data_IF_721409294637
#
_entry.id   IF_721409294637
#
_cell.length_a   1.000
_cell.length_b   1.000
_cell.length_c   1.000
_cell.angle_alpha   90.00
_cell.angle_beta   90.00
_cell.angle_gamma   90.00
#
_symmetry.space_group_name_H-M   'P 1'
#
loop_
_entity.id
_entity.type
_entity.pdbx_description
1 polymer ?
#
# COMPACT_ATOMS: atom_id res chain seq x y z
N UNK A 1 37.17 -7.63 -4.86
CA UNK A 1 35.37 -7.73 -5.52
C UNK A 1 35.36 -7.93 -6.94
N UNK A 2 34.31 -7.80 -7.59
CA UNK A 2 34.28 -7.69 -9.03
C UNK A 2 33.00 -6.92 -8.79
N UNK A 3 32.89 -5.89 -10.28
CA UNK A 3 30.81 -5.57 -10.09
C UNK A 3 30.77 -5.55 -11.78
N UNK A 4 29.92 -6.37 -11.82
CA UNK A 4 29.15 -6.15 -13.03
C UNK A 4 28.15 -5.09 -13.15
N UNK A 5 27.58 -4.82 -14.22
CA UNK A 5 26.97 -3.34 -14.70
C UNK A 5 26.34 -3.84 -16.23
N UNK A 6 24.79 -3.50 -16.42
CA UNK A 6 23.62 -3.77 -17.58
C UNK A 6 22.60 -2.54 -17.17
N UNK A 7 22.01 -2.50 -18.13
CA UNK A 7 20.95 -1.42 -18.90
C UNK A 7 19.85 -2.89 -18.71
N UNK A 8 18.64 -2.71 -17.52
CA UNK A 8 17.92 -3.78 -17.29
C UNK A 8 16.57 -3.43 -18.80
N UNK A 9 16.00 -4.17 -19.12
CA UNK A 9 15.64 -4.20 -20.74
C UNK A 9 14.10 -3.71 -19.86
N UNK A 10 13.80 -2.96 -19.09
CA UNK A 10 12.83 -2.10 -18.90
C UNK A 10 11.85 -1.47 -19.72
N UNK A 11 10.81 -1.56 -20.28
CA UNK A 11 10.00 -0.51 -20.82
C UNK A 11 9.94 1.00 -20.27
N UNK A 12 10.34 2.17 -20.95
CA UNK A 12 9.94 3.06 -21.27
C UNK A 12 8.61 3.57 -20.13
N UNK A 13 7.85 3.09 -21.11
CA UNK A 13 6.03 2.94 -20.02
C UNK A 13 6.14 2.85 -19.08
N UNK A 14 6.52 1.44 -18.18
CA UNK A 14 6.54 1.02 -17.40
C UNK A 14 7.67 1.78 -16.35
N UNK A 15 8.74 2.49 -16.73
CA UNK A 15 9.78 3.29 -16.06
C UNK A 15 9.11 4.71 -15.70
N UNK A 16 8.18 5.16 -16.89
CA UNK A 16 7.80 6.40 -16.29
C UNK A 16 6.76 6.34 -15.75
N UNK A 17 5.89 5.24 -15.62
CA UNK A 17 4.90 5.06 -14.44
C UNK A 17 5.58 5.06 -13.14
N UNK A 18 6.35 4.32 -12.86
CA UNK A 18 7.22 4.28 -11.95
C UNK A 18 7.57 5.32 -10.89
N UNK A 19 8.16 6.81 -12.24
CA UNK A 19 8.39 7.68 -11.35
C UNK A 19 6.99 8.50 -11.26
N UNK A 20 5.98 8.05 -11.41
CA UNK A 20 4.44 8.80 -11.41
C UNK A 20 4.59 8.64 -10.13
N UNK A 21 4.40 7.11 -9.46
CA UNK A 21 3.74 6.58 -8.67
C UNK A 21 5.03 6.68 -7.31
N UNK A 22 5.40 6.71 -7.45
CA UNK A 22 6.59 6.98 -6.51
C UNK A 22 6.21 8.55 -5.52
N UNK A 23 6.35 8.16 -4.04
CA UNK A 23 6.44 9.24 -3.59
C UNK A 23 7.83 9.88 -3.31
N UNK A 24 8.77 9.88 -4.03
CA UNK A 24 9.95 10.13 -4.16
C UNK A 24 10.51 10.86 -5.52
N UNK A 25 11.67 11.81 -5.51
CA UNK A 25 12.51 11.74 -6.34
C UNK A 25 13.18 10.24 -7.05
N UNK A 26 13.00 10.65 -8.60
CA UNK A 26 13.48 8.41 -8.88
C UNK A 26 15.24 8.73 -8.84
N UNK A 27 15.53 10.21 -8.88
CA UNK A 27 17.21 10.09 -9.43
C UNK A 27 17.55 9.81 -8.05
N UNK A 28 16.74 9.68 -6.82
CA UNK A 28 16.95 9.44 -5.48
C UNK A 28 16.91 7.71 -5.20
N UNK A 29 16.84 7.67 -6.02
CA UNK A 29 15.62 5.97 -5.65
C UNK A 29 17.10 4.82 -6.17
N UNK A 30 17.06 3.81 -5.49
CA UNK A 30 17.80 2.49 -5.46
C UNK A 30 17.61 1.57 -5.04
N UNK A 31 16.86 0.21 -5.73
CA UNK A 31 16.50 -0.85 -6.00
C UNK A 31 17.22 -1.58 -5.29
N UNK A 32 16.91 -2.72 -4.67
CA UNK A 32 18.44 -2.99 -3.97
C UNK A 32 17.31 -5.03 -3.23
N UNK A 33 18.58 -5.72 -3.70
CA UNK A 33 18.77 -6.99 -3.49
C UNK A 33 19.84 -7.97 -2.98
N UNK A 34 20.05 -8.66 -2.48
CA UNK A 34 21.31 -9.62 -1.63
C UNK A 34 21.28 -11.10 -1.26
N UNK A 35 22.26 -11.30 -1.74
CA UNK A 35 22.57 -12.63 -2.19
C UNK A 35 23.50 -13.09 -0.82
N UNK A 36 23.15 -13.92 0.20
CA UNK A 36 24.32 -14.34 1.14
C UNK A 36 24.32 -16.08 1.26
N UNK A 37 25.80 -16.32 1.95
CA UNK A 37 26.18 -17.74 2.57
C UNK A 37 25.75 -18.78 3.20
N UNK A 38 24.09 -17.88 3.39
CA UNK A 38 22.89 -18.63 4.88
C UNK A 38 22.44 -17.60 5.45
N UNK A 39 21.65 -17.73 5.98
CA UNK A 39 20.20 -17.08 6.59
C UNK A 39 20.64 -16.11 7.71
N UNK A 40 21.98 -16.65 8.11
CA UNK A 40 22.25 -15.79 9.37
C UNK A 40 23.38 -14.95 9.75
N UNK A 41 23.39 -13.96 9.30
CA UNK A 41 24.43 -12.80 9.71
C UNK A 41 25.92 -12.80 10.51
N UNK A 42 25.34 -13.81 11.52
CA UNK A 42 26.30 -13.88 12.60
C UNK A 42 27.49 -15.02 12.16
N UNK A 43 27.09 -15.90 11.18
CA UNK A 43 27.65 -16.84 10.66
C UNK A 43 27.75 -17.03 8.83
N UNK A 44 27.27 -16.91 8.23
CA UNK A 44 27.35 -16.83 6.78
C UNK A 44 27.80 -15.19 6.14
N UNK A 45 28.38 -14.94 4.97
CA UNK A 45 28.58 -14.07 4.46
C UNK A 45 27.60 -12.94 3.17
N UNK A 46 27.27 -11.78 3.06
CA UNK A 46 26.76 -11.17 1.91
C UNK A 46 28.09 -11.52 0.58
N UNK A 47 27.91 -12.25 -0.35
CA UNK A 47 28.50 -12.24 -1.66
C UNK A 47 27.71 -11.67 -2.69
N UNK A 48 26.81 -11.05 -2.81
CA UNK A 48 26.14 -10.40 -3.77
C UNK A 48 25.54 -9.24 -3.41
N UNK A 49 25.57 -8.07 -3.97
CA UNK A 49 24.15 -6.91 -3.43
C UNK A 49 24.07 -6.60 -5.28
N UNK A 50 23.10 -6.93 -5.71
CA UNK A 50 22.35 -5.88 -6.50
C UNK A 50 21.80 -4.46 -6.16
N UNK A 51 22.05 -3.40 -6.91
CA UNK A 51 21.74 -2.44 -6.91
C UNK A 51 21.33 -1.78 -8.17
N UNK A 52 20.01 -1.33 -8.36
CA UNK A 52 19.40 -0.73 -9.54
C UNK A 52 18.96 0.63 -9.38
N UNK A 53 19.65 1.17 -10.18
CA UNK A 53 18.99 3.07 -10.40
C UNK A 53 19.18 3.08 -11.36
N UNK A 54 17.93 4.38 -11.49
CA UNK A 54 17.16 5.10 -13.25
C UNK A 54 18.25 6.54 -13.43
N UNK A 55 18.92 6.33 -14.87
CA UNK A 55 19.86 7.31 -15.12
C UNK A 55 19.54 7.37 -16.38
N UNK A 56 19.50 8.26 -16.99
CA UNK A 56 18.62 8.77 -18.46
C UNK A 56 17.85 8.04 -19.25
N UNK A 57 16.84 7.74 -18.54
CA UNK A 57 15.43 7.09 -18.63
C UNK A 57 15.52 5.21 -18.83
N UNK A 58 16.80 5.01 -18.27
CA UNK A 58 17.15 3.72 -18.34
C UNK A 58 17.42 2.96 -17.11
N UNK A 59 17.19 1.53 -16.71
CA UNK A 59 17.59 1.29 -15.10
C UNK A 59 18.80 1.01 -15.20
N UNK A 60 20.12 1.11 -14.72
CA UNK A 60 21.33 0.88 -14.76
C UNK A 60 21.22 0.01 -13.49
N UNK A 61 21.81 -1.27 -13.46
CA UNK A 61 22.10 -2.39 -12.96
C UNK A 61 23.19 -2.59 -11.80
N UNK A 62 23.38 -2.45 -11.04
CA UNK A 62 25.01 -2.72 -11.06
C UNK A 62 25.21 -3.68 -9.90
N UNK A 63 25.85 -4.88 -10.03
CA UNK A 63 25.97 -6.64 -9.07
C UNK A 63 27.41 -6.27 -8.41
N UNK A 64 27.50 -5.65 -7.57
CA UNK A 64 28.50 -5.95 -6.35
C UNK A 64 28.68 -7.14 -6.00
N UNK A 65 30.03 -8.35 -6.88
CA UNK A 65 29.77 -9.40 -6.38
C UNK A 65 31.50 -9.85 -5.60
N UNK A 66 31.14 -10.57 -4.18
CA UNK A 66 32.07 -11.36 -3.98
C UNK A 66 32.61 -12.45 -4.73
N UNK A 67 33.79 -12.04 -5.15
CA UNK A 67 34.80 -12.88 -6.07
C UNK A 67 35.58 -13.89 -5.62
N UNK A 68 35.94 -13.68 -4.17
CA UNK A 68 36.71 -14.39 -2.84
C UNK A 68 35.78 -14.25 -1.60
N UNK A 69 36.38 -14.66 -0.63
CA UNK A 69 35.58 -14.97 1.12
C UNK A 69 36.07 -13.75 1.52
N UNK A 70 36.82 -12.76 1.13
CA UNK A 70 37.48 -11.58 1.88
C UNK A 70 37.06 -10.20 1.52
N UNK A 71 36.14 -10.28 0.17
CA UNK A 71 35.63 -8.87 -0.47
C UNK A 71 34.15 -8.37 0.44
N UNK A 72 34.11 -8.74 1.26
CA UNK A 72 32.38 -8.51 1.99
C UNK A 72 32.68 -7.37 2.48
N UNK A 73 33.85 -6.53 3.03
CA UNK A 73 33.91 -5.76 3.57
C UNK A 73 34.01 -4.22 2.23
N UNK A 74 34.37 -4.33 1.28
CA UNK A 74 34.69 -3.82 -0.14
C UNK A 74 33.03 -3.88 -0.75
N UNK A 75 32.23 -5.07 -0.87
CA UNK A 75 31.25 -4.63 -1.22
C UNK A 75 30.46 -3.42 -0.78
N UNK A 76 30.13 -3.65 0.78
CA UNK A 76 29.94 -2.85 1.43
C UNK A 76 30.04 -1.72 1.46
N UNK A 77 31.09 -1.02 1.40
CA UNK A 77 31.56 0.14 0.94
C UNK A 77 31.21 0.58 -0.48
N UNK A 78 31.01 -0.20 -1.83
CA UNK A 78 30.93 0.15 -2.92
C UNK A 78 29.11 0.20 -2.89
N UNK A 79 28.62 -0.31 -1.71
CA UNK A 79 26.83 -0.43 -1.69
C UNK A 79 27.06 1.19 -1.24
N UNK A 80 27.16 1.59 0.47
CA UNK A 80 27.53 2.92 1.03
C UNK A 80 27.39 3.86 0.06
N UNK A 81 28.48 3.68 -0.80
CA UNK A 81 29.05 4.99 -1.75
C UNK A 81 27.49 5.02 -2.65
N UNK A 82 27.25 4.63 -3.28
CA UNK A 82 25.87 4.09 -4.41
C UNK A 82 24.84 4.87 -3.10
N UNK A 83 24.52 4.88 -2.08
CA UNK A 83 23.44 5.35 -1.43
C UNK A 83 23.96 6.62 -1.27
N UNK A 84 24.79 7.15 -1.31
CA UNK A 84 25.10 8.51 -0.95
C UNK A 84 24.37 9.58 -1.83
N UNK A 85 24.31 9.31 -3.09
CA UNK A 85 23.66 9.91 -4.09
C UNK A 85 22.21 9.63 -4.40
N UNK A 86 21.91 8.19 -4.06
CA UNK A 86 20.46 7.61 -4.15
C UNK A 86 20.15 7.02 -2.41
N UNK A 87 19.76 8.10 -2.04
CA UNK A 87 19.40 8.06 -0.37
C UNK A 87 17.91 7.29 -0.14
N UNK A 88 17.17 6.61 -1.48
CA UNK A 88 16.05 6.21 -0.71
C UNK A 88 16.21 4.26 -1.70
N UNK A 89 15.95 3.92 -0.45
CA UNK A 89 16.04 2.25 -0.75
C UNK A 89 14.72 1.99 -1.05
N UNK A 90 14.32 1.09 -2.02
CA UNK A 90 13.17 0.28 -2.49
C UNK A 90 13.62 -1.64 -2.55
N UNK A 91 12.70 -1.99 -2.00
CA UNK A 91 13.12 -3.11 -1.79
C UNK A 91 11.81 -4.49 -1.46
N UNK A 92 11.88 -5.59 -2.32
CA UNK A 92 11.29 -6.71 -1.74
C UNK A 92 11.19 -7.18 -0.68
N UNK A 93 10.47 -6.95 0.63
CA UNK A 93 10.40 -7.85 2.05
C UNK A 93 12.35 -7.80 2.72
N UNK A 94 12.84 -6.83 2.37
CA UNK A 94 14.15 -6.24 2.85
C UNK A 94 13.99 -5.83 3.99
N UNK A 95 12.99 -4.86 4.44
CA UNK A 95 12.81 -4.48 6.02
C UNK A 95 12.90 -5.92 7.03
N UNK A 96 12.25 -6.64 6.49
CA UNK A 96 12.60 -8.04 7.30
C UNK A 96 14.04 -8.68 7.79
N UNK A 97 14.64 -8.87 6.18
CA UNK A 97 15.79 -9.82 5.89
C UNK A 97 17.46 -8.90 5.90
N UNK A 98 16.82 -8.07 4.62
CA UNK A 98 18.27 -8.06 3.95
C UNK A 98 19.04 -6.55 4.78
N UNK A 99 18.13 -5.54 5.14
CA UNK A 99 18.29 -4.44 5.97
C UNK A 99 19.21 -4.74 7.03
N UNK A 100 18.12 -5.93 7.64
CA UNK A 100 18.51 -5.81 9.25
C UNK A 100 19.98 -7.13 8.58
N UNK A 101 20.22 -7.58 8.23
CA UNK A 101 21.65 -8.54 7.10
C UNK A 101 22.55 -7.81 7.03
N UNK A 102 22.29 -6.42 6.33
CA UNK A 102 23.53 -5.27 6.22
C UNK A 102 23.95 -4.89 7.13
N UNK A 103 22.76 -4.58 8.33
CA UNK A 103 23.55 -3.69 9.24
C UNK A 103 24.19 -4.14 10.36
N UNK A 104 24.13 -5.51 10.61
CA UNK A 104 24.84 -6.33 11.34
C UNK A 104 26.55 -6.68 10.17
N UNK A 105 26.39 -6.50 9.50
CA UNK A 105 27.63 -6.77 8.30
C UNK A 105 28.46 -5.50 8.25
N UNK A 106 27.86 -4.27 8.59
CA UNK A 106 28.72 -2.92 8.35
C UNK A 106 29.09 -3.02 10.06
N UNK A 107 27.89 -3.49 11.06
CA UNK A 107 28.62 -3.33 12.85
C UNK A 107 30.00 -4.49 12.42
N UNK A 108 29.68 -5.43 11.98
CA UNK A 108 31.06 -6.65 12.52
C UNK A 108 32.34 -5.77 11.54
N UNK A 109 32.03 -5.31 10.55
CA UNK A 109 33.10 -4.91 9.56
C UNK A 109 33.78 -3.33 10.36
N UNK A 110 32.89 -2.70 11.55
CA UNK A 110 33.10 -1.36 12.01
C UNK A 110 33.31 -0.30 11.03
N UNK A 111 32.23 -0.43 9.86
CA UNK A 111 31.46 0.53 9.02
C UNK A 111 30.60 1.34 9.12
N UNK A 112 30.47 2.15 9.11
CA UNK A 112 28.79 3.16 9.42
C UNK A 112 27.40 2.72 8.58
N UNK A 113 26.58 2.34 8.90
CA UNK A 113 25.53 2.12 8.44
C UNK A 113 24.76 3.30 7.74
N UNK A 114 24.79 3.08 6.18
CA UNK A 114 24.03 3.84 5.53
C UNK A 114 22.73 4.29 5.36
N UNK A 115 21.62 2.81 6.31
CA UNK A 115 20.73 3.44 6.49
C UNK A 115 20.09 4.36 6.93
N UNK A 116 21.06 4.41 7.93
CA UNK A 116 20.40 5.36 9.22
C UNK A 116 20.04 6.97 8.44
N UNK A 117 20.72 6.97 7.31
CA UNK A 117 20.13 8.27 6.35
C UNK A 117 19.58 8.06 4.87
N UNK A 118 18.69 6.48 5.22
CA UNK A 118 17.80 6.17 4.01
C UNK A 118 16.48 6.28 4.41
N UNK A 119 15.87 6.89 3.26
CA UNK A 119 14.49 6.62 3.30
C UNK A 119 14.48 4.84 2.83
N UNK A 120 13.24 4.48 3.19
CA UNK A 120 12.98 2.79 3.19
C UNK A 120 11.86 2.40 2.27
N UNK A 121 11.64 2.49 1.44
CA UNK A 121 10.08 1.66 1.13
C UNK A 121 10.39 -0.24 0.46
N UNK A 122 9.61 -0.43 1.41
CA UNK A 122 9.21 -2.50 1.17
C UNK A 122 8.06 -2.55 0.64
N UNK A 123 8.31 -2.76 -0.76
CA UNK A 123 6.95 -3.10 -1.22
C UNK A 123 5.96 -4.30 -0.84
N UNK A 124 6.61 -5.16 -0.48
CA UNK A 124 5.73 -6.19 0.20
C UNK A 124 5.41 -6.02 1.08
N UNK A 125 5.57 -5.01 1.78
CA UNK A 125 4.37 -4.75 3.25
C UNK A 125 3.62 -3.63 2.61
N UNK A 126 3.60 -3.12 1.45
CA UNK A 126 2.56 -2.19 1.28
C UNK A 126 1.27 -3.03 0.37
N UNK A 127 2.05 -4.39 -0.28
CA UNK A 127 0.84 -5.68 -0.98
C UNK A 127 0.30 -5.75 0.14
N UNK A 128 0.75 -7.18 1.29
CA UNK A 128 0.59 -7.23 2.61
C UNK A 128 -0.46 -6.46 2.63
N UNK A 129 -0.32 -5.15 3.46
CA UNK A 129 -1.35 -3.96 4.09
C UNK A 129 -3.01 -4.53 3.54
N UNK A 130 -3.09 -4.33 1.56
CA UNK A 130 -4.09 -4.75 0.97
C UNK A 130 -3.98 -5.46 0.27
N UNK A 131 -3.66 -6.70 1.09
CA UNK A 131 -3.82 -8.52 0.54
C UNK A 131 -4.92 -8.40 -0.06
N UNK A 132 -5.55 -8.15 0.39
CA UNK A 132 -7.49 -8.12 -0.37
C UNK A 132 -7.70 -7.43 -1.68
N UNK A 133 -7.07 -6.43 -2.36
CA UNK A 133 -6.97 -5.99 -3.30
C UNK A 133 -6.35 -6.87 -4.52
N UNK A 134 -5.14 -7.83 -3.90
CA UNK A 134 -4.81 -9.30 -4.90
C UNK A 134 -4.63 -10.59 -4.57
N UNK A 135 -5.98 -11.14 -4.44
CA UNK A 135 -5.69 -12.53 -4.03
C UNK A 135 -5.25 -13.23 -4.82
N UNK A 136 -4.04 -13.82 -4.74
CA UNK A 136 -2.99 -14.95 -5.17
C UNK A 136 -2.67 -15.80 -3.93
N UNK A 137 -1.77 -17.22 -4.54
CA UNK A 137 -1.74 -18.03 -3.85
C UNK A 137 -0.73 -17.70 -2.58
N UNK A 138 -0.04 -16.92 -2.74
CA UNK A 138 0.82 -16.32 -1.97
C UNK A 138 1.38 -14.78 -2.54
N UNK A 139 2.10 -13.93 -1.38
CA UNK A 139 2.63 -13.28 -1.93
C UNK A 139 4.18 -13.40 -2.27
N UNK A 140 4.69 -13.98 -2.42
CA UNK A 140 5.80 -13.94 -2.91
C UNK A 140 6.38 -12.99 -4.33
N UNK A 141 7.58 -12.76 -4.34
CA UNK A 141 8.18 -12.02 -5.64
C UNK A 141 7.76 -12.42 -6.66
N UNK A 142 8.21 -13.96 -7.08
CA UNK A 142 7.69 -14.67 -8.09
C UNK A 142 6.10 -14.93 -8.82
N UNK A 143 5.32 -14.80 -7.63
CA UNK A 143 4.12 -14.69 -7.60
C UNK A 143 3.66 -13.33 -7.75
N UNK A 144 4.02 -12.32 -7.38
CA UNK A 144 3.24 -10.77 -7.88
C UNK A 144 3.86 -10.61 -9.25
N UNK A 145 5.41 -10.92 -9.42
CA UNK A 145 5.42 -9.75 -11.03
C UNK A 145 5.48 -11.41 -11.74
N UNK A 146 4.91 -12.20 -11.35
CA UNK A 146 3.71 -12.85 -12.84
C UNK A 146 2.84 -12.29 -13.09
N UNK A 147 2.03 -12.03 -12.25
CA UNK A 147 0.67 -11.26 -12.66
C UNK A 147 0.77 -9.73 -13.39
N UNK A 148 2.23 -9.36 -13.57
CA UNK A 148 2.74 -8.27 -13.84
C UNK A 148 3.44 -8.75 -15.60
N UNK A 149 3.24 -10.19 -15.96
CA UNK A 149 3.67 -10.38 -17.27
C UNK A 149 5.33 -10.56 -17.17
N UNK A 150 5.75 -10.60 -16.06
CA UNK A 150 7.22 -11.16 -16.11
C UNK A 150 7.25 -12.01 -15.49
N UNK A 151 7.56 -13.53 -16.57
CA UNK A 151 7.89 -15.02 -16.12
C UNK A 151 9.38 -15.51 -16.23
N UNK A 152 10.09 -15.65 -15.54
CA UNK A 152 11.56 -15.31 -15.68
C UNK A 152 12.06 -16.61 -15.62
N UNK A 153 10.70 -17.54 -15.61
CA UNK A 153 11.00 -19.02 -16.18
C UNK A 153 11.71 -20.13 -14.78
N UNK A 154 12.48 -21.13 -14.77
CA UNK A 154 13.11 -21.47 -13.89
C UNK A 154 13.57 -20.83 -13.00
N UNK A 155 13.14 -20.71 -11.53
CA UNK A 155 13.51 -19.81 -10.29
C UNK A 155 14.34 -20.88 -9.37
N UNK A 156 15.36 -19.81 -8.80
CA UNK A 156 16.39 -21.06 -7.99
C UNK A 156 16.24 -20.52 -6.82
N UNK A 157 16.15 -21.30 -5.55
CA UNK A 157 15.74 -21.00 -4.21
C UNK A 157 16.78 -20.72 -3.70
N UNK A 158 16.87 -19.43 -2.76
CA UNK A 158 18.09 -18.67 -1.83
C UNK A 158 18.93 -20.19 -1.74
N UNK A 159 18.52 -21.37 -1.33
CA UNK A 159 19.08 -22.70 -1.27
C UNK A 159 19.97 -23.30 -1.93
N UNK A 160 19.46 -22.71 -3.29
CA UNK A 160 20.12 -23.50 -4.81
C UNK A 160 21.42 -22.09 -4.74
N UNK A 161 20.83 -21.08 -4.78
CA UNK A 161 21.73 -19.52 -4.99
C UNK A 161 23.02 -20.17 -3.56
N UNK A 162 22.84 -20.51 -2.75
CA UNK A 162 24.04 -20.66 -1.71
C UNK A 162 24.90 -22.20 -2.30
N UNK A 163 24.52 -23.05 -2.90
CA UNK A 163 24.74 -24.22 -3.33
C UNK A 163 26.01 -23.89 -4.61
N UNK A 164 25.58 -22.58 -5.22
CA UNK A 164 25.85 -22.18 -6.97
C UNK A 164 26.85 -21.30 -6.61
N UNK A 165 27.22 -20.57 -5.15
CA UNK A 165 28.05 -19.69 -5.21
C UNK A 165 29.41 -20.82 -4.37
N UNK A 166 28.93 -21.86 -3.86
CA UNK A 166 30.17 -22.53 -3.30
C UNK A 166 30.66 -23.33 -4.35
N UNK A 167 29.98 -23.87 -5.26
CA UNK A 167 29.87 -24.56 -6.38
C UNK A 167 30.99 -23.45 -6.96
N UNK A 168 30.88 -22.33 -7.81
CA UNK A 168 31.63 -21.28 -7.96
C UNK A 168 33.48 -21.70 -7.64
N UNK A 169 33.00 -21.25 -6.12
CA UNK A 169 34.45 -20.85 -5.54
C UNK A 169 34.98 -22.06 -5.37
N UNK A 170 34.42 -23.15 -5.71
CA UNK A 170 35.57 -24.41 -5.51
C UNK A 170 35.79 -24.81 -6.98
N UNK A 171 35.27 -24.39 -8.31
CA UNK A 171 35.20 -24.55 -9.84
C UNK A 171 36.52 -23.20 -10.29
N UNK A 172 36.29 -22.07 -9.67
CA UNK A 172 37.19 -21.27 -9.24
C UNK A 172 38.61 -21.44 -8.97
N UNK A 173 38.64 -22.42 -7.50
CA UNK A 173 39.72 -22.63 -6.91
C UNK A 173 40.27 -24.11 -8.13
N UNK A 174 39.50 -24.64 -8.25
CA UNK A 174 40.07 -26.21 -9.18
C UNK A 174 40.39 -26.19 -10.59
N UNK A 175 40.49 -24.57 -11.00
CA UNK A 175 40.30 -23.86 -12.22
C UNK A 175 39.08 -24.65 -14.03
N UNK A 176 38.37 -24.97 -13.41
CA UNK A 176 37.31 -25.56 -14.00
C UNK A 176 36.36 -24.25 -14.72
N UNK A 177 37.15 -23.77 -15.58
CA UNK A 177 36.37 -22.58 -16.28
C UNK A 177 34.60 -22.61 -16.63
N UNK A 178 34.67 -23.47 -17.36
CA UNK A 178 32.99 -23.48 -18.05
C UNK A 178 31.99 -23.63 -16.72
N UNK A 179 32.51 -24.16 -15.94
CA UNK A 179 31.98 -24.62 -15.34
C UNK A 179 31.77 -23.19 -13.97
N UNK A 180 32.57 -22.98 -13.45
CA UNK A 180 32.91 -21.76 -13.02
C UNK A 180 31.92 -20.43 -13.64
N UNK A 181 32.05 -20.82 -15.27
CA UNK A 181 31.19 -18.86 -15.51
C UNK A 181 29.59 -19.72 -15.92
N UNK A 182 29.52 -20.73 -15.57
CA UNK A 182 28.04 -21.33 -16.06
C UNK A 182 27.52 -20.98 -14.30
N UNK A 183 27.81 -21.18 -13.01
CA UNK A 183 27.56 -21.04 -11.53
C UNK A 183 27.48 -19.43 -11.72
N UNK A 184 28.30 -18.76 -12.20
CA UNK A 184 28.67 -17.17 -12.02
C UNK A 184 26.98 -16.53 -12.85
N UNK A 185 26.80 -16.86 -14.08
CA UNK A 185 26.12 -16.79 -14.64
C UNK A 185 24.57 -17.02 -14.78
N UNK A 186 24.68 -18.07 -13.60
CA UNK A 186 23.30 -18.53 -12.94
C UNK A 186 22.96 -17.64 -11.87
N UNK A 187 24.15 -17.23 -11.15
CA UNK A 187 23.89 -16.21 -9.86
C UNK A 187 23.40 -14.78 -10.27
N UNK A 188 24.22 -14.15 -11.10
CA UNK A 188 24.19 -12.63 -11.45
C UNK A 188 22.83 -12.75 -12.32
N UNK A 189 22.16 -13.80 -12.83
CA UNK A 189 20.69 -13.76 -13.25
C UNK A 189 19.68 -13.87 -12.34
N UNK A 190 19.79 -14.81 -11.14
CA UNK A 190 18.90 -14.80 -10.57
C UNK A 190 18.25 -13.79 -9.71
N UNK A 191 19.68 -12.81 -9.42
CA UNK A 191 19.75 -11.46 -8.49
C UNK A 191 18.99 -10.33 -9.26
N UNK A 192 19.42 -10.75 -11.14
CA UNK A 192 19.21 -9.29 -12.07
C UNK A 192 17.81 -9.81 -11.94
N UNK A 193 17.21 -10.68 -12.01
CA UNK A 193 15.97 -10.86 -12.31
C UNK A 193 14.93 -10.62 -11.07
N UNK A 194 15.54 -11.31 -9.31
CA UNK A 194 14.73 -10.58 -8.44
C UNK A 194 14.95 -8.70 -8.42
N UNK A 195 15.79 -7.97 -9.05
CA UNK A 195 15.66 -6.83 -9.29
C UNK A 195 14.47 -6.14 -10.11
N UNK A 196 14.65 -6.84 -10.97
CA UNK A 196 13.87 -6.63 -12.04
C UNK A 196 12.20 -6.98 -11.68
N UNK A 197 11.93 -8.19 -10.93
CA UNK A 197 10.49 -8.63 -10.40
C UNK A 197 10.63 -7.32 -9.19
N UNK A 198 11.05 -6.88 -8.44
CA UNK A 198 11.30 -5.76 -7.55
C UNK A 198 10.41 -4.40 -8.20
N UNK A 199 11.43 -4.40 -9.41
CA UNK A 199 11.12 -2.94 -9.92
C UNK A 199 9.72 -3.14 -10.43
N UNK A 200 9.49 -3.85 -10.96
CA UNK A 200 8.39 -4.35 -12.02
C UNK A 200 6.93 -4.45 -10.51
N UNK A 201 7.08 -4.97 -9.79
CA UNK A 201 6.31 -4.72 -8.68
C UNK A 201 5.99 -3.27 -8.06
N UNK A 202 6.53 -2.40 -8.17
CA UNK A 202 6.52 -1.23 -7.74
C UNK A 202 5.20 -0.95 -8.66
N UNK A 203 4.93 -0.97 -9.82
CA UNK A 203 3.47 -1.11 -10.13
C UNK A 203 2.80 -1.29 -9.14
N UNK A 204 2.28 -2.04 -8.00
CA UNK A 204 1.43 -2.43 -7.10
C UNK A 204 1.21 -1.13 -6.55
N UNK A 205 1.68 -0.14 -6.13
CA UNK A 205 1.57 0.88 -5.76
C UNK A 205 0.37 2.13 -6.21
N UNK A 206 0.09 1.69 -7.86
CA UNK A 206 -1.11 2.28 -8.29
C UNK A 206 -2.29 1.91 -7.52
N UNK A 207 -2.12 0.99 -6.86
CA UNK A 207 -3.30 0.81 -6.31
C UNK A 207 -3.69 0.47 -4.35
N UNK A 208 -2.14 0.48 -4.00
CA UNK A 208 -2.01 0.79 -2.85
C UNK A 208 -1.90 2.12 -2.45
N UNK A 209 -1.38 3.20 -3.11
CA UNK A 209 -1.75 4.55 -3.11
C UNK A 209 -1.93 4.95 -4.16
N UNK A 210 -3.35 4.98 -4.40
CA UNK A 210 -3.44 5.61 -5.87
C UNK A 210 -3.27 7.46 -5.60
N UNK A 211 -2.79 7.81 -7.03
CA UNK A 211 -2.55 8.87 -7.37
C UNK A 211 -4.03 9.47 -7.72
N UNK A 212 -4.92 10.45 -7.31
CA UNK A 212 -6.31 11.44 -7.74
C UNK A 212 -5.49 12.64 -9.00
N UNK A 213 -6.35 12.16 -9.93
CA UNK A 213 -5.31 13.20 -10.79
C UNK A 213 -6.86 14.37 -10.89
N UNK A 214 -7.62 13.50 -11.28
CA UNK A 214 -9.05 14.61 -12.27
C UNK A 214 -10.55 13.79 -11.85
N UNK A 215 -11.10 13.56 -10.50
CA UNK A 215 -11.93 12.58 -9.77
C UNK A 215 -13.36 13.18 -10.47
N UNK A 216 -14.14 12.64 -11.33
CA UNK A 216 -15.36 12.47 -11.45
C UNK A 216 -16.45 12.47 -10.68
N UNK A 217 -17.51 12.93 -10.51
CA UNK A 217 -18.36 13.28 -9.04
C UNK A 217 -19.61 12.82 -9.79
N UNK A 218 -20.51 11.63 -9.74
CA UNK A 218 -21.20 11.27 -10.02
C UNK A 218 -22.81 11.05 -9.53
N UNK A 219 -23.57 11.50 -8.27
CA UNK A 219 -24.93 11.36 -7.45
C UNK A 219 -26.23 10.80 -8.06
N UNK A 220 -26.30 9.83 -7.69
CA UNK A 220 -27.57 9.20 -7.42
C UNK A 220 -28.78 9.48 -6.32
N UNK A 221 -29.65 9.04 -6.23
CA UNK A 221 -30.54 8.83 -5.19
C UNK A 221 -30.28 7.86 -3.97
N UNK A 222 -29.13 6.61 -4.81
CA UNK A 222 -28.97 5.54 -3.67
C UNK A 222 -27.37 5.60 -3.99
N UNK A 223 -26.05 6.12 -4.40
CA UNK A 223 -25.36 5.88 -4.57
C UNK A 223 -24.02 7.31 -4.80
N UNK A 224 -22.88 7.14 -4.57
CA UNK A 224 -22.04 8.74 -5.12
C UNK A 224 -21.01 7.43 -6.03
N UNK A 225 -20.96 7.86 -6.94
CA UNK A 225 -20.27 7.35 -8.11
C UNK A 225 -18.64 8.64 -8.10
N UNK A 226 -17.82 7.82 -7.56
CA UNK A 226 -16.27 8.66 -7.69
C UNK A 226 -15.12 7.74 -8.89
N UNK A 227 -15.39 8.41 -10.41
CA UNK A 227 -14.32 8.03 -11.42
C UNK A 227 -13.04 8.67 -11.47
N UNK A 228 -11.96 8.53 -11.79
CA UNK A 228 -11.17 9.32 -12.30
C UNK A 228 -10.26 8.60 -13.10
N UNK A 229 -9.76 9.06 -14.02
CA UNK A 229 -9.24 8.68 -15.33
C UNK A 229 -7.59 9.05 -15.07
N UNK A 230 -6.54 7.76 -16.03
CA UNK A 230 -5.01 7.93 -15.76
C UNK A 230 -5.01 9.18 -17.05
N UNK A 231 -3.83 9.64 -16.61
CA UNK A 231 -3.20 10.54 -17.70
C UNK A 231 -3.17 9.90 -19.14
N UNK A 232 -2.92 10.31 -19.62
CA UNK A 232 -2.35 9.87 -21.52
C UNK A 232 -0.99 8.96 -21.47
N UNK A 233 -1.35 8.02 -21.95
CA UNK A 233 0.35 7.25 -21.83
C UNK A 233 0.49 6.35 -20.57
N UNK A 234 0.05 6.60 -19.50
CA UNK A 234 -0.35 5.55 -17.84
C UNK A 234 -1.56 4.60 -18.72
N UNK A 235 -1.27 3.20 -18.07
CA UNK A 235 -2.10 2.25 -17.68
C UNK A 235 -2.12 1.26 -16.42
N UNK A 236 -2.90 0.80 -16.30
CA UNK A 236 -2.80 0.22 -14.76
C UNK A 236 -2.77 -1.87 -15.14
N UNK A 237 -1.61 -1.95 -14.67
CA UNK A 237 -0.88 -3.30 -14.32
C UNK A 237 -1.73 -4.32 -15.21
N UNK A 238 -2.50 -4.49 -14.36
CA UNK A 238 -3.56 -5.52 -14.46
C UNK A 238 -5.22 -5.13 -14.31
N UNK A 239 -6.07 -5.56 -14.12
CA UNK A 239 -7.67 -5.94 -13.83
C UNK A 239 -7.51 -6.02 -12.61
N UNK A 240 -8.07 -5.55 -11.41
CA UNK A 240 -8.06 -5.80 -9.94
C UNK A 240 -9.23 -6.97 -9.93
N UNK A 241 -9.29 -8.21 -9.88
CA UNK A 241 -10.23 -9.05 -9.88
C UNK A 241 -11.51 -8.97 -9.23
N UNK A 242 -12.35 -8.75 -10.23
CA UNK A 242 -13.79 -8.71 -9.78
C UNK A 242 -14.29 -7.80 -8.48
N UNK A 243 -14.82 -6.99 -8.50
CA UNK A 243 -16.10 -6.40 -7.37
C UNK A 243 -15.17 -6.46 -6.43
N UNK A 244 -15.19 -5.54 -5.48
CA UNK A 244 -14.94 -5.70 -4.12
C UNK A 244 -16.04 -5.17 -3.28
N UNK A 245 -17.09 -6.41 -3.50
CA UNK A 245 -17.97 -6.32 -2.95
C UNK A 245 -18.16 -6.82 -1.43
N UNK A 246 -17.73 -6.06 -0.39
CA UNK A 246 -17.83 -6.28 0.58
C UNK A 246 -19.66 -6.40 0.67
N UNK A 247 -19.80 -8.36 0.89
CA UNK A 247 -21.18 -8.86 1.58
C UNK A 247 -20.81 -8.21 2.79
N UNK A 248 -22.31 -7.95 3.26
CA UNK A 248 -22.99 -7.34 4.59
C UNK A 248 -22.59 -8.40 5.78
N UNK A 249 -21.50 -9.37 5.66
CA UNK A 249 -21.46 -10.73 6.61
C UNK A 249 -20.21 -10.12 7.82
N UNK A 250 -20.01 -8.87 7.86
CA UNK A 250 -19.38 -7.93 8.91
C UNK A 250 -20.19 -7.02 9.61
N UNK A 251 -21.46 -6.48 8.83
CA UNK A 251 -21.72 -5.73 9.39
C UNK A 251 -23.66 -5.21 9.64
N UNK A 252 -23.94 -6.68 9.46
CA UNK A 252 -25.29 -7.60 10.59
C UNK A 252 -25.26 -8.72 10.51
N UNK A 253 -25.38 -9.65 11.58
CA UNK A 253 -26.44 -11.03 12.06
C UNK A 253 -27.71 -9.74 12.23
N UNK A 254 -28.70 -9.78 11.51
CA UNK A 254 -29.94 -9.68 11.28
C UNK A 254 -30.64 -9.80 9.71
N UNK A 255 -31.62 -11.11 10.47
CA UNK A 255 -32.59 -11.45 9.23
C UNK A 255 -32.23 -11.06 7.90
N UNK A 256 -32.72 -13.21 7.63
CA UNK A 256 -32.26 -13.54 5.81
C UNK A 256 -33.86 -13.24 5.15
N UNK A 257 -33.93 -12.63 3.56
CA UNK A 257 -34.78 -12.89 3.07
C UNK A 257 -34.22 -13.55 2.05
N UNK A 258 -34.90 -14.93 1.45
CA UNK A 258 -34.15 -15.77 0.13
C UNK A 258 -35.04 -15.74 -1.00
N UNK A 259 -35.50 -14.47 -1.42
CA UNK A 259 -36.03 -14.55 -2.72
C UNK A 259 -35.85 -12.81 -3.40
N UNK A 260 -34.24 -13.43 -3.84
CA UNK A 260 -33.87 -12.17 -5.05
C UNK A 260 -33.15 -12.91 -5.81
N UNK A 261 -33.31 -12.61 -7.71
CA UNK A 261 -33.19 -13.19 -8.60
C UNK A 261 -31.81 -12.49 -9.00
N UNK A 262 -31.24 -12.90 -10.27
CA UNK A 262 -29.76 -12.68 -10.71
C UNK A 262 -29.67 -11.75 -11.72
N UNK A 263 -31.12 -11.22 -12.31
CA UNK A 263 -30.94 -10.19 -13.13
C UNK A 263 -30.36 -9.00 -13.08
N UNK A 264 -30.73 -8.46 -11.35
CA UNK A 264 -31.03 -7.31 -11.39
C UNK A 264 -28.76 -6.24 -10.70
N UNK A 265 -28.75 -5.78 -11.61
CA UNK A 265 -27.07 -4.79 -10.81
C UNK A 265 -27.32 -4.43 -9.75
N UNK A 266 -28.78 -3.89 -9.24
CA UNK A 266 -29.08 -3.52 -7.51
C UNK A 266 -28.84 -4.58 -7.20
N UNK A 267 -28.74 -6.25 -7.34
CA UNK A 267 -28.55 -7.65 -6.25
C UNK A 267 -27.55 -7.74 -5.58
N UNK A 268 -26.33 -6.77 -6.15
CA UNK A 268 -25.47 -7.27 -5.27
C UNK A 268 -24.92 -6.83 -3.58
N UNK A 269 -24.51 -7.58 -2.92
CA UNK A 269 -24.91 -7.18 -1.36
C UNK A 269 -24.38 -5.70 -1.47
N UNK A 270 -24.68 -5.23 -0.09
CA UNK A 270 -25.10 -3.85 0.40
C UNK A 270 -23.12 -3.36 0.83
N UNK A 271 -22.69 -2.87 0.21
CA UNK A 271 -21.42 -3.08 0.47
C UNK A 271 -20.81 -2.08 -0.30
N UNK A 272 -19.44 -0.80 -0.20
CA UNK A 272 -19.11 0.00 -1.29
C UNK A 272 -18.19 -0.78 -2.59
N UNK A 273 -18.57 -0.95 -3.84
CA UNK A 273 -18.69 -1.46 -4.82
C UNK A 273 -17.09 -0.25 -5.94
N UNK A 274 -16.30 -1.52 -5.74
CA UNK A 274 -15.27 -0.82 -6.46
C UNK A 274 -14.61 -1.64 -7.93
N UNK A 275 -14.65 -0.46 -8.83
CA UNK A 275 -14.51 -1.17 -10.24
C UNK A 275 -13.51 -0.59 -10.98
N UNK A 276 -12.55 -1.49 -11.45
CA UNK A 276 -11.59 -1.18 -12.42
C UNK A 276 -12.04 -1.17 -13.78
N UNK A 277 -12.37 -0.84 -14.66
CA UNK A 277 -12.30 -1.00 -16.13
C UNK A 277 -11.38 -0.36 -17.07
N UNK A 278 -10.78 -1.97 -17.41
CA UNK A 278 -9.80 -2.62 -18.22
C UNK A 278 -9.60 -1.26 -19.61
N UNK A 279 -10.84 -0.51 -20.44
CA UNK A 279 -10.92 -0.35 -22.02
C UNK A 279 -10.67 1.21 -21.78
N UNK A 280 -10.63 2.17 -20.72
CA UNK A 280 -10.56 3.63 -20.58
C UNK A 280 -9.68 4.24 -19.80
N UNK A 281 -8.94 3.72 -19.35
CA UNK A 281 -7.99 3.63 -18.30
C UNK A 281 -8.40 4.39 -16.53
N UNK A 282 -9.67 4.08 -16.49
CA UNK A 282 -10.46 4.54 -15.70
C UNK A 282 -10.78 3.85 -14.43
N UNK A 283 -10.42 4.16 -13.04
CA UNK A 283 -10.95 3.75 -12.10
C UNK A 283 -12.62 4.24 -11.58
N UNK A 284 -13.48 3.65 -11.18
CA UNK A 284 -14.97 4.09 -10.24
C UNK A 284 -14.96 3.41 -9.22
N UNK A 285 -15.19 3.97 -8.51
CA UNK A 285 -16.05 3.30 -7.05
C UNK A 285 -17.13 3.85 -6.60
N UNK A 286 -17.95 3.27 -6.70
CA UNK A 286 -19.43 3.34 -6.36
C UNK A 286 -19.60 3.19 -5.04
N UNK A 287 -19.94 4.15 -4.19
CA UNK A 287 -20.61 4.21 -2.64
C UNK A 287 -21.86 4.11 -2.37
N UNK A 288 -22.79 3.36 -1.87
CA UNK A 288 -23.77 3.24 -1.19
C UNK A 288 -24.01 4.68 -0.26
N UNK A 289 -25.53 5.42 -0.86
CA UNK A 289 -25.55 6.12 0.20
C UNK A 289 -26.89 5.23 1.24
N UNK A 290 -26.79 6.31 2.52
CA UNK A 290 -27.75 5.56 3.41
C UNK A 290 -28.65 6.89 3.64
N UNK A 291 -29.84 7.23 3.38
CA UNK A 291 -30.43 8.24 3.18
C UNK A 291 -31.41 8.15 4.26
N UNK A 292 -31.21 8.76 5.47
CA UNK A 292 -31.93 8.12 6.49
C UNK A 292 -31.50 9.64 7.28
N UNK A 293 -31.87 9.39 8.98
CA UNK A 293 -31.35 10.53 9.71
C UNK A 293 -30.67 9.53 10.52
N UNK A 294 -29.26 10.33 10.80
CA UNK A 294 -28.43 10.35 11.32
C UNK A 294 -27.64 11.43 12.44
N UNK A 295 -26.35 10.99 13.73
CA UNK A 295 -26.45 11.90 14.78
C UNK A 295 -25.47 12.42 14.65
N UNK A 296 -24.93 13.24 15.03
CA UNK A 296 -23.53 14.21 15.46
C UNK A 296 -23.43 14.26 16.79
N UNK A 297 -22.51 13.42 17.67
CA UNK A 297 -22.41 13.82 19.09
C UNK A 297 -21.03 14.28 19.23
N UNK A 298 -21.73 15.48 20.33
CA UNK A 298 -20.10 16.46 20.45
C UNK A 298 -19.97 15.70 21.75
N UNK A 299 -18.32 15.85 21.86
CA UNK A 299 -17.25 14.86 22.77
C UNK A 299 -17.74 15.62 23.95
N UNK A 300 -17.58 17.08 24.03
CA UNK A 300 -17.70 17.94 25.05
C UNK A 300 -19.03 18.08 26.00
N UNK A 301 -19.88 16.69 26.06
CA UNK A 301 -21.52 17.02 26.52
C UNK A 301 -21.44 17.25 27.82
N UNK A 302 -20.66 18.10 28.80
CA UNK A 302 -20.34 18.61 30.09
C UNK A 302 -20.95 20.22 29.75
N UNK A 303 -20.34 20.50 28.54
CA UNK A 303 -20.95 22.32 28.28
C UNK A 303 -22.45 22.26 27.47
N UNK A 304 -22.61 21.03 27.37
CA UNK A 304 -24.64 21.11 26.50
C UNK A 304 -25.26 20.95 27.81
N UNK A 305 -26.86 21.66 26.99
CA UNK A 305 -27.95 20.88 27.63
C UNK A 305 -28.88 20.19 26.34
N UNK A 306 -29.27 18.90 27.06
CA UNK A 306 -30.30 18.32 25.83
C UNK A 306 -31.89 18.81 26.11
N UNK A 307 -32.10 19.19 25.11
CA UNK A 307 -33.78 19.59 25.04
C UNK A 307 -34.65 18.23 24.48
N UNK A 308 -35.63 18.18 25.53
CA UNK A 308 -36.24 16.70 25.14
C UNK A 308 -37.35 17.37 24.40
N UNK A 309 -37.86 17.62 24.36
CA UNK A 309 -39.39 18.43 23.31
C UNK A 309 -38.48 18.22 21.68
N UNK A 310 -37.36 19.11 21.53
CA UNK A 310 -36.15 19.32 20.29
C UNK A 310 -35.54 18.21 20.55
N UNK A 311 -35.28 16.90 21.03
CA UNK A 311 -34.66 16.40 20.85
C UNK A 311 -33.40 16.06 20.22
N UNK A 312 -32.64 17.74 21.01
CA UNK A 312 -31.44 17.98 20.38
C UNK A 312 -30.62 18.50 21.82
N UNK A 313 -29.31 18.39 21.56
CA UNK A 313 -27.74 18.70 22.62
C UNK A 313 -27.74 20.62 21.80
N UNK A 314 -28.02 21.79 22.94
CA UNK A 314 -27.43 22.90 22.54
C UNK A 314 -26.57 23.39 23.62
N UNK A 315 -25.55 24.46 22.83
CA UNK A 315 -24.25 24.94 24.45
C UNK A 315 -24.88 25.50 25.17
N UNK A 316 -24.36 25.56 26.29
CA UNK A 316 -24.89 25.86 27.11
C UNK A 316 -24.70 27.39 27.59
N UNK A 317 -24.07 27.85 26.73
CA UNK A 317 -24.37 29.50 26.35
C UNK A 317 -25.68 29.99 25.46
N UNK A 318 -25.82 29.19 24.77
CA UNK A 318 -27.55 29.73 24.35
C UNK A 318 -28.49 29.13 24.75
N UNK A 319 -28.09 27.74 25.44
CA UNK A 319 -29.24 26.89 25.88
C UNK A 319 -29.79 27.69 27.55
N UNK A 320 -29.14 28.57 27.75
CA UNK A 320 -29.44 29.32 29.11
C UNK A 320 -30.43 30.07 29.07
N UNK A 321 -30.98 30.71 28.08
CA UNK A 321 -32.29 31.19 27.84
C UNK A 321 -33.65 30.53 27.51
N UNK A 322 -33.04 29.21 27.27
CA UNK A 322 -34.50 27.85 27.84
C UNK A 322 -34.98 27.77 29.42
N UNK A 323 -36.22 27.79 29.23
CA UNK A 323 -36.51 27.55 30.74
C UNK A 323 -35.98 26.27 31.42
N UNK A 324 -35.85 26.31 32.28
CA UNK A 324 -35.30 24.71 33.60
C UNK A 324 -36.35 23.65 32.84
N UNK A 325 -37.17 24.01 32.81
CA UNK A 325 -38.25 22.49 33.04
C UNK A 325 -38.23 21.91 31.30
N UNK A 326 -37.57 22.49 30.42
CA UNK A 326 -37.73 22.31 28.93
C UNK A 326 -36.39 21.84 28.79
N UNK A 327 -35.67 21.95 29.90
CA UNK A 327 -33.82 21.95 28.97
C UNK A 327 -33.12 20.35 30.64
N UNK A 328 -32.04 19.75 30.36
CA UNK A 328 -31.36 18.84 31.23
C UNK A 328 -30.40 18.94 30.79
N UNK A 329 -28.87 18.72 31.35
CA UNK A 329 -27.49 18.54 31.15
C UNK A 329 -27.48 17.51 30.32
N UNK A 330 -26.74 17.82 28.91
CA UNK A 330 -26.80 16.40 28.61
C UNK A 330 -25.59 15.51 29.02
N UNK A 331 -25.89 14.05 28.48
CA UNK A 331 -25.19 13.51 28.60
C UNK A 331 -24.79 12.74 27.64
N UNK A 332 -23.79 11.97 27.52
CA UNK A 332 -22.89 11.23 26.47
C UNK A 332 -23.52 10.56 25.60
N UNK A 333 -24.62 10.27 25.69
CA UNK A 333 -26.13 9.30 24.53
C UNK A 333 -26.93 10.68 24.40
N UNK A 334 -27.23 11.83 25.46
CA UNK A 334 -28.03 12.51 24.60
C UNK A 334 -27.40 13.86 23.84
N UNK A 335 -26.08 14.26 23.71
CA UNK A 335 -25.43 15.51 23.45
C UNK A 335 -25.20 14.88 22.18
N UNK A 336 -26.49 15.18 21.27
CA UNK A 336 -26.20 15.04 19.78
C UNK A 336 -27.15 16.49 18.97
N UNK A 337 -26.56 16.82 17.55
CA UNK A 337 -27.94 17.13 16.70
C UNK A 337 -28.17 15.77 15.55
N UNK A 338 -29.53 15.23 15.59
CA UNK A 338 -29.78 15.08 14.05
C UNK A 338 -29.55 15.83 12.81
N UNK A 339 -29.78 14.75 11.82
CA UNK A 339 -29.92 16.00 10.33
C UNK A 339 -30.45 14.60 9.31
N UNK A 340 -31.33 15.01 8.86
CA UNK A 340 -31.78 13.69 7.61
C UNK A 340 -30.74 14.40 6.42
N UNK A 341 -30.30 13.94 5.88
CA UNK A 341 -29.39 13.73 4.73
C UNK A 341 -29.29 12.15 3.62
N UNK A 342 -28.38 12.24 3.00
CA UNK A 342 -27.53 11.21 1.94
C UNK A 342 -26.31 10.74 2.91
N UNK A 343 -26.15 9.71 4.08
CA UNK A 343 -25.06 9.58 4.40
C UNK A 343 -23.95 8.30 3.64
N UNK A 344 -22.86 8.64 3.29
CA UNK A 344 -21.50 7.92 2.91
C UNK A 344 -21.09 7.30 4.43
N UNK A 345 -21.16 5.48 3.93
CA UNK A 345 -21.31 4.87 5.40
C UNK A 345 -19.35 4.51 5.23
N UNK A 346 -18.69 5.04 6.21
CA UNK A 346 -17.34 4.51 6.34
C UNK A 346 -16.46 3.86 7.18
N UNK A 347 -16.04 3.08 6.74
CA UNK A 347 -15.23 2.21 7.98
C UNK A 347 -14.42 2.68 8.92
N UNK A 348 -13.61 3.43 8.78
CA UNK A 348 -12.76 4.67 9.86
C UNK A 348 -13.17 6.26 9.77
N UNK A 349 -13.21 6.94 11.07
CA UNK A 349 -12.76 8.41 10.76
C UNK A 349 -11.34 8.55 9.69
N UNK A 350 -11.49 9.66 8.33
CA UNK A 350 -10.59 10.00 8.01
C UNK A 350 -10.05 11.24 8.74
N UNK A 351 -8.95 10.90 8.53
CA UNK A 351 -7.58 11.72 9.00
C UNK A 351 -7.26 12.80 8.07
N UNK A 352 -7.87 13.96 7.64
CA UNK A 352 -7.41 14.42 6.19
C UNK A 352 -6.10 15.62 7.06
N UNK A 353 -5.19 16.14 6.42
CA UNK A 353 -4.31 17.11 6.66
C UNK A 353 -5.06 18.36 6.34
N UNK A 354 -6.16 18.45 5.93
CA UNK A 354 -6.98 19.53 5.06
C UNK A 354 -7.98 19.53 5.74
N UNK A 355 -8.43 20.78 6.64
CA UNK A 355 -9.52 21.81 7.20
C UNK A 355 -10.00 20.33 8.72
N UNK A 356 -9.49 20.75 9.75
CA UNK A 356 -10.24 19.98 10.90
C UNK A 356 -11.85 20.18 11.30
N UNK A 357 -12.90 20.03 10.40
CA UNK A 357 -13.95 20.27 10.62
C UNK A 357 -14.49 19.06 9.92
N UNK A 358 -14.68 17.89 9.57
CA UNK A 358 -15.41 17.05 9.14
C UNK A 358 -16.51 16.55 10.31
N UNK A 359 -17.36 17.06 10.02
CA UNK A 359 -18.52 16.03 10.80
C UNK A 359 -18.48 14.53 10.84
N UNK A 360 -18.53 13.92 11.43
CA UNK A 360 -19.34 12.34 11.47
C UNK A 360 -20.57 12.35 12.04
N UNK A 361 -21.80 11.49 11.26
CA UNK A 361 -22.98 11.28 11.84
C UNK A 361 -22.40 9.61 12.26
N UNK A 362 -23.63 9.05 12.75
CA UNK A 362 -23.24 7.83 13.72
C UNK A 362 -25.14 7.06 13.48
N UNK A 363 -25.43 6.15 13.37
CA UNK A 363 -26.77 5.21 14.31
C UNK A 363 -26.51 5.45 15.61
N UNK A 364 -27.71 6.09 16.27
CA UNK A 364 -28.01 6.33 17.38
C UNK A 364 -28.02 5.02 18.27
N UNK A 365 -28.39 4.18 18.30
CA UNK A 365 -28.43 2.70 19.00
C UNK A 365 -26.98 2.12 18.58
N UNK A 366 -26.59 2.10 17.59
CA UNK A 366 -25.11 1.25 17.61
C UNK A 366 -24.01 2.60 18.41
N UNK A 367 -24.22 3.81 18.36
CA UNK A 367 -23.15 4.63 19.23
C UNK A 367 -23.63 4.31 20.88
N UNK A 368 -25.10 4.24 21.23
CA UNK A 368 -25.31 4.08 22.52
C UNK A 368 -24.90 2.96 22.69
N UNK A 369 -24.88 1.97 22.31
CA UNK A 369 -24.58 0.31 22.90
C UNK A 369 -22.67 0.39 23.26
N UNK A 370 -22.13 1.07 21.86
CA UNK A 370 -20.60 0.59 22.09
C UNK A 370 -20.11 2.28 21.11
N UNK A 371 -19.85 3.20 21.20
CA UNK A 371 -19.23 3.88 21.04
C UNK A 371 -18.06 4.07 20.01
N UNK A 372 -16.77 2.94 20.91
CA UNK A 372 -15.72 2.76 20.32
C UNK A 372 -15.97 1.90 18.73
N UNK A 373 -16.74 1.62 18.73
CA UNK A 373 -17.34 0.22 17.50
C UNK A 373 -18.19 0.82 16.50
N UNK A 374 -19.18 1.86 17.06
CA UNK A 374 -20.05 2.66 15.80
C UNK A 374 -19.25 2.99 14.49
N UNK A 375 -19.98 2.95 13.58
CA UNK A 375 -19.23 3.27 12.35
C UNK A 375 -19.47 4.90 12.11
N UNK A 376 -18.70 5.68 11.65
CA UNK A 376 -18.44 6.93 11.13
C UNK A 376 -19.40 7.10 9.55
N UNK A 377 -20.37 7.88 9.76
CA UNK A 377 -20.76 8.39 8.05
C UNK A 377 -20.41 9.53 7.98
N UNK A 378 -20.00 10.02 6.79
CA UNK A 378 -19.90 11.35 6.23
C UNK A 378 -20.94 11.99 5.65
N UNK A 379 -21.39 13.08 5.49
CA UNK A 379 -22.81 13.60 5.03
C UNK A 379 -22.03 14.37 3.87
N UNK A 380 -22.90 13.89 2.78
CA UNK A 380 -22.74 14.58 1.59
C UNK A 380 -22.62 16.10 1.23
N UNK A 381 -23.16 16.55 2.07
CA UNK A 381 -23.27 17.83 1.50
C UNK A 381 -21.94 18.74 2.01
N UNK A 382 -21.17 17.79 3.41
CA UNK A 382 -19.90 17.87 3.74
C UNK A 382 -18.63 17.08 3.09
N UNK A 383 -19.10 16.13 1.72
CA UNK A 383 -17.96 16.11 1.42
C UNK A 383 -17.62 17.09 0.41
N UNK A 384 -16.31 16.95 0.28
CA UNK A 384 -15.39 17.94 -0.78
C UNK A 384 -14.19 16.42 -1.31
N UNK A 385 -13.90 17.22 -2.83
CA UNK A 385 -13.62 16.24 -3.64
C UNK A 385 -11.75 15.70 -3.31
N UNK A 386 -11.38 16.79 -2.37
CA UNK A 386 -9.93 16.50 -1.70
C UNK A 386 -10.28 15.42 -0.82
N UNK A 387 -11.14 15.14 -0.46
CA UNK A 387 -11.44 13.93 0.42
C UNK A 387 -11.43 12.18 0.19
N UNK A 388 -11.28 12.73 -1.80
CA UNK A 388 -11.49 11.23 -1.92
C UNK A 388 -10.50 10.37 -2.07
N UNK A 389 -8.98 11.03 -2.00
CA UNK A 389 -7.83 10.01 -1.71
C UNK A 389 -8.10 8.97 -0.74
N UNK A 390 -8.56 9.81 0.39
CA UNK A 390 -8.86 9.50 2.00
C UNK A 390 -10.22 8.57 2.05
N UNK A 391 -10.91 8.89 1.37
CA UNK A 391 -12.16 7.84 0.97
C UNK A 391 -11.88 6.80 0.31
N UNK A 392 -11.32 6.45 -0.28
CA UNK A 392 -10.73 5.55 -1.32
C UNK A 392 -9.79 4.49 -0.79
N UNK A 393 -8.44 5.28 0.38
CA UNK A 393 -8.22 4.82 0.94
C UNK A 393 -8.81 3.90 2.82
N UNK A 394 -9.84 4.78 2.45
CA UNK A 394 -10.98 4.27 3.54
C UNK A 394 -11.57 2.73 3.54
N UNK A 395 -12.08 2.36 1.95
CA UNK A 395 -11.97 1.04 1.36
C UNK A 395 -11.33 -0.17 0.88
N UNK A 396 -10.13 0.62 0.32
CA UNK A 396 -8.94 -0.08 -0.06
C UNK A 396 -7.87 -0.68 0.72
N UNK A 397 -7.89 0.07 1.79
CA UNK A 397 -6.60 -0.42 2.98
C UNK A 397 -7.03 -0.51 4.56
#
# INVERSE_FOLDING_TARGET
>A
MKTYSEALPIDKEIIDLIKAILPYDIEKVCFFDIETTGLSPNVSNVYLIGAAVIDNDAIQLMQYFADDYTSEPELLRHFSDLLTSHPVIIHFNGTTFDVPYLEKKYAKHGLPSPFISCDSLDIYKRIQKNKRLFPTKDHKLITMEKQLGFDRGRDFSGKECISLYSDYMQSKYSHREDAMSNDLQAILSHNRDDLIGTILTAQYLMYTDPIIYSPKLQLSETAMTISDTLPDGMSFPFDLATDITESRSEFTDIASDPERSESDPDAYGVGPHIYVIRHDQTIKLILPLSNTIMYHFFEDYKNYYYLPDEDMAIHKSVGSYVDREHRQNATYATCYVKKTSAFIPLRRKISSNLNSNIHYFYNKDEYAAKKAKALPYLDIDEFQPDLVPEILRNYLI
#
